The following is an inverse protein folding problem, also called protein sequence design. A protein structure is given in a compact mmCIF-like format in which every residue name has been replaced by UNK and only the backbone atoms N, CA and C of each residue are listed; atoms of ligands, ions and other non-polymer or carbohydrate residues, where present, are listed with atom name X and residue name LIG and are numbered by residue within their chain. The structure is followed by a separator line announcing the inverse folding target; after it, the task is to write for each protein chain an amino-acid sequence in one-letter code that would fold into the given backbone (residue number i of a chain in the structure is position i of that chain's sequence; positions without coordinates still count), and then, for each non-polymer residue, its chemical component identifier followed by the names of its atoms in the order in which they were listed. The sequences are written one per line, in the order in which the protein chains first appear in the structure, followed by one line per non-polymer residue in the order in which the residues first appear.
data_IF_536959675870
#
_entry.id   IF_536959675870
#
_cell.length_a   1.000
_cell.length_b   1.000
_cell.length_c   1.000
_cell.angle_alpha   90.00
_cell.angle_beta   90.00
_cell.angle_gamma   90.00
#
_symmetry.space_group_name_H-M   'P 1'
#
loop_
_entity.id
_entity.type
_entity.pdbx_description
1 polymer ?
#
# COMPACT_ATOMS: atom_id res chain seq x y z
N UNK A 1 30.54 -25.98 -23.68
CA UNK A 1 30.34 -26.93 -23.82
C UNK A 1 29.80 -27.69 -22.50
N UNK A 2 29.10 -27.21 -21.21
CA UNK A 2 29.13 -27.87 -20.21
C UNK A 2 28.06 -28.57 -19.87
N UNK A 3 27.45 -29.57 -20.02
CA UNK A 3 26.78 -30.13 -19.52
C UNK A 3 25.69 -30.08 -18.08
N UNK A 4 24.58 -30.23 -18.01
CA UNK A 4 23.51 -30.13 -17.15
C UNK A 4 23.54 -31.40 -16.26
N UNK A 5 22.92 -31.97 -15.11
CA UNK A 5 23.44 -33.23 -14.61
C UNK A 5 21.68 -33.27 -14.42
N UNK A 6 21.27 -34.61 -14.95
CA UNK A 6 20.05 -35.20 -15.06
C UNK A 6 19.15 -35.21 -13.00
N UNK A 7 17.67 -34.51 -13.41
CA UNK A 7 17.06 -34.91 -12.11
C UNK A 7 16.42 -36.39 -12.03
N UNK A 8 16.27 -37.36 -10.80
CA UNK A 8 16.24 -38.46 -10.47
C UNK A 8 14.30 -38.18 -11.02
N UNK A 9 14.13 -39.52 -11.80
CA UNK A 9 12.49 -39.89 -11.95
C UNK A 9 11.82 -40.69 -10.55
N UNK A 10 10.47 -39.94 -10.16
CA UNK A 10 9.65 -40.99 -9.49
C UNK A 10 9.34 -41.29 -8.24
N UNK A 11 8.13 -40.96 -7.55
CA UNK A 11 7.73 -41.56 -5.85
C UNK A 11 6.78 -40.21 -5.61
N UNK A 12 5.62 -40.33 -6.44
CA UNK A 12 4.97 -39.88 -5.51
C UNK A 12 3.91 -40.11 -3.87
N UNK A 13 3.65 -39.07 -3.59
CA UNK A 13 2.63 -38.93 -2.32
C UNK A 13 1.95 -37.47 -2.40
N UNK A 14 1.21 -37.58 -3.15
CA UNK A 14 0.07 -36.05 -3.29
C UNK A 14 -0.75 -36.56 -2.06
N UNK A 15 -0.69 -35.29 -0.68
CA UNK A 15 -1.58 -34.98 0.32
C UNK A 15 -3.16 -34.71 0.05
N UNK A 16 -3.68 -35.47 0.36
CA UNK A 16 -5.44 -35.42 0.18
C UNK A 16 -5.80 -34.19 0.49
N UNK A 17 -6.32 -33.58 -0.33
CA UNK A 17 -7.43 -32.27 0.15
C UNK A 17 -8.56 -33.45 0.42
N UNK A 18 -8.96 -32.79 1.07
CA UNK A 18 -10.68 -32.53 1.54
C UNK A 18 -11.52 -32.94 0.76
N UNK A 19 -12.79 -33.76 0.70
CA UNK A 19 -13.77 -33.34 0.42
C UNK A 19 -14.58 -31.84 -0.32
N UNK A 20 -14.83 -31.29 -0.97
CA UNK A 20 -15.66 -30.47 -1.09
C UNK A 20 -17.14 -30.58 -0.82
N UNK A 21 -17.93 -30.08 -0.08
CA UNK A 21 -19.50 -29.87 0.14
C UNK A 21 -20.48 -30.03 -1.02
N UNK A 22 -21.11 -31.75 -0.63
CA UNK A 22 -21.78 -31.74 -1.94
C UNK A 22 -23.18 -30.99 -1.90
N UNK A 23 -24.11 -30.64 -2.82
CA UNK A 23 -24.94 -29.91 -2.95
C UNK A 23 -26.61 -29.97 -2.38
N UNK A 24 -26.51 -31.30 -1.91
CA UNK A 24 -27.22 -31.71 -0.88
C UNK A 24 -27.11 -30.63 0.42
N UNK A 25 -25.86 -30.64 0.90
CA UNK A 25 -25.62 -29.23 2.48
C UNK A 25 -25.98 -28.35 2.06
N UNK A 26 -25.42 -27.43 0.83
CA UNK A 26 -25.88 -26.41 0.46
C UNK A 26 -27.43 -25.86 0.80
N UNK A 27 -28.37 -26.50 0.32
CA UNK A 27 -29.79 -26.92 0.48
C UNK A 27 -29.90 -26.65 1.92
N UNK A 28 -29.28 -27.02 2.79
CA UNK A 28 -29.97 -27.72 4.46
C UNK A 28 -29.66 -26.15 5.40
N UNK A 29 -28.82 -24.96 4.36
CA UNK A 29 -28.59 -23.76 5.14
C UNK A 29 -29.40 -23.03 4.99
N UNK A 30 -30.39 -23.06 6.50
CA UNK A 30 -31.24 -21.87 6.69
C UNK A 30 -30.18 -20.41 7.91
N UNK A 31 -30.48 -19.71 7.40
CA UNK A 31 -30.46 -18.44 8.13
C UNK A 31 -31.12 -18.22 9.30
N UNK A 32 -30.71 -18.02 10.50
CA UNK A 32 -31.69 -17.68 11.82
C UNK A 32 -31.66 -16.24 11.70
N UNK A 33 -32.91 -16.09 12.01
CA UNK A 33 -33.70 -14.37 11.86
C UNK A 33 -33.05 -13.88 13.16
N UNK A 34 -33.42 -12.44 13.20
CA UNK A 34 -32.55 -11.58 14.27
C UNK A 34 -33.42 -12.00 15.43
N UNK A 35 -33.51 -12.35 16.45
CA UNK A 35 -34.19 -11.86 17.91
C UNK A 35 -34.50 -10.49 18.11
N UNK A 36 -35.31 -10.19 18.35
CA UNK A 36 -36.09 -9.24 18.77
C UNK A 36 -35.67 -8.77 20.45
N UNK A 37 -34.96 -7.89 20.90
CA UNK A 37 -34.78 -7.37 22.00
C UNK A 37 -35.71 -6.59 22.64
N UNK A 38 -36.67 -7.15 23.81
CA UNK A 38 -37.40 -5.83 24.71
C UNK A 38 -36.73 -5.41 25.80
N UNK A 39 -36.40 -4.00 25.91
CA UNK A 39 -36.93 -3.61 26.96
C UNK A 39 -36.84 -1.88 26.99
N UNK A 40 -38.22 -1.58 26.98
CA UNK A 40 -38.25 0.03 27.60
C UNK A 40 -37.96 1.42 27.19
N UNK A 41 -38.94 1.97 26.77
CA UNK A 41 -38.57 3.29 27.18
C UNK A 41 -39.54 4.31 27.16
N UNK A 42 -39.14 5.16 27.96
CA UNK A 42 -40.89 6.11 28.73
C UNK A 42 -41.54 7.48 27.48
N UNK A 43 -42.66 7.79 28.02
CA UNK A 43 -43.38 7.86 27.33
C UNK A 43 -43.49 9.15 26.75
N UNK A 44 -43.98 9.60 25.48
CA UNK A 44 -43.91 10.78 25.04
C UNK A 44 -45.55 11.58 25.37
N UNK A 45 -45.38 12.78 25.53
CA UNK A 45 -46.76 13.90 25.76
C UNK A 45 -46.99 14.32 24.01
N UNK A 46 -48.59 13.90 24.12
CA UNK A 46 -49.69 14.78 23.73
C UNK A 46 -49.41 15.89 22.10
N UNK A 47 -51.01 14.68 21.84
CA UNK A 47 -51.68 15.56 20.47
C UNK A 47 -50.73 15.45 18.94
N UNK A 48 -51.76 15.66 17.89
CA UNK A 48 -53.53 15.27 17.51
C UNK A 48 -53.58 14.74 16.35
N UNK A 49 -54.92 14.68 16.17
CA UNK A 49 -55.46 14.15 14.75
C UNK A 49 -54.97 13.79 13.44
N UNK A 50 -55.59 12.67 13.21
CA UNK A 50 -55.70 12.47 11.69
C UNK A 50 -56.32 11.10 10.81
N UNK A 51 -58.01 10.68 11.17
CA UNK A 51 -58.55 9.42 10.88
C UNK A 51 -58.26 9.10 9.18
N UNK A 52 -58.03 7.75 9.42
CA UNK A 52 -58.76 6.81 8.19
C UNK A 52 -58.52 5.57 7.74
N UNK A 53 -59.98 5.09 7.56
CA UNK A 53 -60.58 3.68 7.66
C UNK A 53 -59.81 2.61 6.97
N UNK A 54 -59.12 1.22 7.16
CA UNK A 54 -58.92 0.37 6.33
C UNK A 54 -60.05 -0.86 6.02
N UNK A 55 -59.83 -1.78 5.00
CA UNK A 55 -60.64 -2.93 5.24
C UNK A 55 -59.57 -4.08 4.24
N UNK A 56 -59.54 -5.41 4.43
CA UNK A 56 -58.28 -6.50 3.42
C UNK A 56 -59.68 -7.04 2.52
N UNK A 57 -59.20 -8.22 2.10
CA UNK A 57 -59.69 -9.12 0.91
C UNK A 57 -60.10 -9.18 -0.06
N UNK A 58 -59.78 -9.76 -1.43
CA UNK A 58 -59.84 -11.21 -1.49
C UNK A 58 -58.91 -11.93 -3.03
N UNK A 59 -58.10 -12.77 -2.84
CA UNK A 59 -57.95 -13.60 -3.78
C UNK A 59 -59.08 -14.43 -4.39
N UNK A 60 -59.35 -14.59 -5.74
CA UNK A 60 -59.89 -15.49 -6.86
C UNK A 60 -59.47 -15.85 -7.97
N UNK A 61 -58.97 -17.39 -8.07
CA UNK A 61 -58.64 -17.93 -9.16
C UNK A 61 -59.64 -17.97 -10.46
N UNK A 62 -59.39 -17.87 -11.88
CA UNK A 62 -60.14 -18.68 -12.60
C UNK A 62 -59.32 -19.23 -13.83
N UNK A 63 -59.52 -20.31 -13.53
CA UNK A 63 -58.99 -20.87 -14.93
C UNK A 63 -59.68 -21.17 -16.02
N UNK A 64 -58.57 -20.39 -17.61
CA UNK A 64 -59.16 -20.75 -18.73
C UNK A 64 -58.08 -22.08 -19.86
N UNK A 65 -58.53 -22.84 -20.08
CA UNK A 65 -58.34 -23.88 -21.28
C UNK A 65 -57.36 -24.21 -22.03
N UNK A 66 -56.69 -25.08 -22.18
CA UNK A 66 -55.64 -25.69 -23.68
C UNK A 66 -56.07 -25.83 -25.01
N UNK A 67 -55.14 -24.53 -25.81
CA UNK A 67 -55.87 -25.68 -27.20
C UNK A 67 -54.54 -26.34 -28.05
N UNK A 68 -54.53 -27.65 -28.01
CA UNK A 68 -53.59 -27.99 -28.94
C UNK A 68 -53.63 -28.33 -30.70
N UNK A 69 -53.06 -27.84 -30.87
CA UNK A 69 -52.76 -27.84 -33.04
C UNK A 69 -51.78 -28.83 -33.23
N UNK A 70 -51.25 -30.08 -34.09
CA UNK A 70 -50.64 -30.94 -34.09
C UNK A 70 -50.45 -31.21 -35.29
N UNK A 71 -48.80 -30.89 -35.59
CA UNK A 71 -47.83 -31.45 -37.01
C UNK A 71 -48.12 -31.31 -38.23
N UNK A 72 -46.88 -30.76 -38.97
CA UNK A 72 -46.34 -31.62 -39.95
C UNK A 72 -44.87 -31.31 -40.13
N UNK A 73 -44.57 -32.25 -40.53
CA UNK A 73 -42.67 -32.62 -41.07
C UNK A 73 -42.45 -31.88 -42.43
N UNK A 74 -40.77 -31.28 -42.63
CA UNK A 74 -40.40 -31.69 -43.85
C UNK A 74 -39.21 -31.35 -43.41
N UNK A 75 -38.24 -32.61 -43.74
CA UNK A 75 -36.64 -32.62 -43.80
C UNK A 75 -36.29 -32.58 -44.90
N UNK A 76 -35.10 -31.39 -45.16
CA UNK A 76 -34.54 -31.78 -46.40
C UNK A 76 -32.53 -30.98 -46.24
N UNK A 77 -31.54 -32.13 -46.41
CA UNK A 77 -29.86 -31.15 -46.39
C UNK A 77 -29.05 -31.43 -45.71
N UNK A 78 -28.19 -32.66 -46.20
CA UNK A 78 -26.97 -33.12 -45.55
C UNK A 78 -25.64 -32.23 -45.99
N UNK A 79 -24.80 -32.39 -44.60
CA UNK A 79 -23.45 -32.69 -44.47
C UNK A 79 -22.83 -31.19 -45.34
N UNK A 80 -22.03 -30.43 -44.53
CA UNK A 80 -20.83 -30.71 -44.72
C UNK A 80 -19.68 -30.31 -43.44
N UNK A 81 -18.46 -30.95 -42.91
CA UNK A 81 -17.77 -30.97 -41.73
C UNK A 81 -16.97 -29.89 -41.86
N UNK A 82 -16.17 -29.06 -40.71
CA UNK A 82 -15.54 -28.57 -40.35
C UNK A 82 -15.48 -26.96 -39.76
N UNK A 83 -15.93 -26.52 -38.92
CA UNK A 83 -14.65 -25.78 -37.90
C UNK A 83 -16.43 -24.75 -36.76
N UNK A 84 -16.41 -25.06 -35.63
CA UNK A 84 -17.13 -23.67 -34.61
C UNK A 84 -17.43 -24.81 -33.41
N UNK A 85 -16.86 -25.46 -32.50
CA UNK A 85 -17.55 -25.78 -31.40
C UNK A 85 -17.33 -24.89 -30.22
N UNK A 86 -18.36 -23.64 -30.72
CA UNK A 86 -18.75 -22.33 -29.51
C UNK A 86 -19.94 -21.93 -29.80
N UNK A 87 -21.00 -23.11 -29.71
CA UNK A 87 -22.43 -22.18 -29.86
C UNK A 87 -23.55 -22.72 -29.47
N UNK A 88 -24.19 -22.29 -28.58
CA UNK A 88 -25.10 -22.57 -27.57
C UNK A 88 -24.80 -22.99 -26.37
N UNK A 89 -24.26 -22.17 -25.42
CA UNK A 89 -24.00 -22.64 -23.96
C UNK A 89 -24.62 -21.08 -23.05
N UNK A 90 -24.68 -20.16 -23.92
CA UNK A 90 -25.06 -19.11 -23.45
C UNK A 90 -26.67 -18.29 -23.13
N UNK A 91 -27.09 -18.73 -22.38
CA UNK A 91 -28.98 -18.10 -21.87
C UNK A 91 -28.36 -16.39 -22.13
N UNK A 92 -29.88 -15.61 -22.42
CA UNK A 92 -29.94 -14.53 -22.63
C UNK A 92 -28.77 -13.58 -21.87
N UNK A 93 -29.01 -13.66 -20.32
CA UNK A 93 -28.85 -13.00 -19.51
C UNK A 93 -27.29 -12.67 -19.45
N UNK A 94 -26.41 -13.97 -19.50
CA UNK A 94 -25.20 -14.46 -20.00
C UNK A 94 -24.63 -13.75 -20.98
N UNK A 95 -25.58 -13.98 -22.27
CA UNK A 95 -24.60 -13.38 -23.38
C UNK A 95 -25.16 -11.44 -23.11
N UNK A 96 -25.89 -11.09 -22.57
CA UNK A 96 -26.30 -9.31 -22.15
C UNK A 96 -24.69 -9.33 -21.16
N UNK A 97 -24.36 -10.56 -20.40
CA UNK A 97 -23.53 -10.17 -19.45
C UNK A 97 -22.31 -9.63 -20.27
N UNK A 98 -21.74 -10.62 -20.90
CA UNK A 98 -20.71 -10.60 -22.24
C UNK A 98 -20.30 -9.35 -22.75
N UNK A 99 -21.90 -8.99 -23.66
CA UNK A 99 -22.16 -8.17 -24.24
C UNK A 99 -21.53 -6.84 -23.43
N UNK A 100 -22.22 -6.33 -22.24
CA UNK A 100 -21.64 -5.67 -21.24
C UNK A 100 -20.09 -5.79 -20.91
N UNK A 101 -19.82 -6.89 -20.72
CA UNK A 101 -17.95 -7.05 -20.18
C UNK A 101 -17.13 -7.28 -21.45
N UNK A 102 -17.65 -7.21 -22.97
CA UNK A 102 -16.97 -6.72 -24.10
C UNK A 102 -17.42 -4.68 -24.53
N UNK A 103 -18.47 -4.34 -24.11
CA UNK A 103 -18.45 -3.13 -24.25
C UNK A 103 -17.94 -2.37 -23.08
N UNK A 104 -17.92 -3.46 -22.07
CA UNK A 104 -16.72 -2.48 -21.27
C UNK A 104 -14.82 -3.12 -21.29
N UNK A 105 -15.11 -3.53 -22.06
CA UNK A 105 -13.29 -4.38 -22.45
C UNK A 105 -12.67 -3.74 -23.83
N UNK A 106 -14.00 -2.68 -24.41
CA UNK A 106 -13.55 -1.35 -25.27
C UNK A 106 -13.24 -1.01 -24.38
N UNK A 107 -11.94 -0.31 -23.91
CA UNK A 107 -11.72 0.47 -22.36
C UNK A 107 -11.33 1.93 -23.85
N UNK A 108 -12.75 2.61 -22.69
CA UNK A 108 -12.30 4.14 -22.56
C UNK A 108 -11.37 4.39 -21.74
N UNK A 109 -10.16 4.26 -22.47
CA UNK A 109 -8.89 4.73 -22.15
C UNK A 109 -8.98 6.17 -22.00
N UNK A 110 -9.48 6.68 -20.26
CA UNK A 110 -10.21 7.40 -19.50
C UNK A 110 -8.48 9.03 -20.55
N UNK A 111 -8.82 10.04 -20.69
CA UNK A 111 -8.05 10.87 -21.57
C UNK A 111 -6.75 10.65 -20.96
N UNK A 112 -6.26 9.80 -21.96
CA UNK A 112 -4.51 9.46 -22.30
C UNK A 112 -3.81 11.16 -21.95
N UNK A 113 -3.16 10.90 -20.77
CA UNK A 113 -2.34 12.33 -20.06
C UNK A 113 -1.16 12.72 -21.18
N UNK A 114 -1.12 13.52 -21.86
CA UNK A 114 0.12 13.98 -22.46
C UNK A 114 0.94 14.97 -21.82
N UNK A 115 2.06 15.31 -22.83
CA UNK A 115 2.89 16.23 -22.16
C UNK A 115 1.99 17.82 -22.44
N UNK A 116 1.42 18.14 -23.34
CA UNK A 116 0.55 19.49 -23.19
C UNK A 116 -0.14 19.40 -21.88
N UNK A 117 -1.10 18.08 -21.47
CA UNK A 117 -2.00 18.59 -20.58
C UNK A 117 -1.13 17.98 -19.12
N UNK A 118 0.01 17.98 -18.98
CA UNK A 118 0.79 17.50 -18.10
C UNK A 118 1.45 19.21 -17.50
N UNK A 119 1.79 19.91 -18.45
CA UNK A 119 2.24 21.52 -18.70
C UNK A 119 1.00 21.95 -17.89
N UNK A 120 -0.42 22.09 -18.48
CA UNK A 120 -1.47 22.86 -18.16
C UNK A 120 -1.93 22.38 -16.65
N UNK A 121 -1.53 20.90 -15.84
CA UNK A 121 -1.71 20.63 -15.15
C UNK A 121 -0.74 21.02 -13.74
N UNK A 122 0.59 21.54 -14.38
CA UNK A 122 1.49 21.92 -13.79
C UNK A 122 0.72 23.47 -13.29
N UNK A 123 0.60 24.08 -14.12
CA UNK A 123 0.11 25.88 -14.10
C UNK A 123 -0.56 25.65 -13.48
N UNK A 124 -2.01 24.59 -12.93
CA UNK A 124 -3.13 24.44 -11.98
C UNK A 124 -2.32 24.95 -10.27
N UNK A 125 -1.44 23.69 -10.56
CA UNK A 125 -0.99 23.44 -9.53
C UNK A 125 -0.55 24.33 -8.30
N UNK A 126 0.41 25.00 -9.36
CA UNK A 126 1.64 26.66 -8.99
C UNK A 126 0.25 27.58 -8.65
N UNK A 127 -0.76 27.77 -9.31
CA UNK A 127 -1.60 28.58 -9.30
C UNK A 127 -2.54 28.14 -7.59
N UNK A 128 -2.85 27.14 -7.22
CA UNK A 128 -3.19 26.79 -6.26
C UNK A 128 -2.56 26.86 -4.99
N UNK A 129 -1.59 26.54 -4.65
CA UNK A 129 -0.23 26.47 -4.38
C UNK A 129 -0.22 28.09 -3.85
N UNK A 130 -0.35 28.90 -4.75
CA UNK A 130 0.05 30.52 -4.53
C UNK A 130 -1.46 31.36 -3.88
N UNK A 131 -2.30 30.72 -4.62
CA UNK A 131 -4.03 31.09 -4.02
C UNK A 131 -3.95 30.46 -2.60
N UNK A 132 -3.62 29.04 -2.16
CA UNK A 132 -3.39 29.09 -0.56
C UNK A 132 -2.66 29.22 0.07
N UNK A 133 -1.05 30.08 -0.12
CA UNK A 133 -0.36 30.61 0.58
C UNK A 133 -0.36 32.11 0.68
N UNK A 134 -1.21 33.00 -0.29
CA UNK A 134 -1.98 34.20 -0.21
C UNK A 134 -3.03 33.97 0.89
N UNK A 135 -4.22 33.35 0.96
CA UNK A 135 -4.79 33.19 1.48
C UNK A 135 -4.71 32.96 3.13
N UNK A 136 -3.47 31.95 3.28
CA UNK A 136 -3.00 31.85 4.57
C UNK A 136 -1.93 33.00 4.77
N UNK A 137 -1.54 33.47 4.68
CA UNK A 137 -0.87 35.60 4.59
C UNK A 137 -2.07 36.13 4.75
N UNK A 138 -3.19 36.00 4.44
CA UNK A 138 -4.48 37.37 4.64
C UNK A 138 -5.11 36.99 5.57
N UNK A 139 -5.42 35.50 5.79
CA UNK A 139 -6.11 34.95 6.92
C UNK A 139 -4.91 33.91 7.61
N UNK A 140 -4.14 34.50 9.06
CA UNK A 140 -3.28 33.59 9.70
C UNK A 140 -3.51 32.86 10.85
N UNK A 141 -5.31 33.72 11.37
CA UNK A 141 -5.94 32.91 12.03
C UNK A 141 -7.10 32.43 12.38
N UNK A 142 -7.61 32.84 10.73
CA UNK A 142 -8.79 31.70 10.38
C UNK A 142 -8.84 31.14 9.77
N UNK A 143 -8.50 29.73 10.17
CA UNK A 143 -8.43 28.22 9.03
C UNK A 143 -10.14 28.38 8.29
N UNK A 144 -11.03 28.84 8.53
CA UNK A 144 -12.43 28.76 7.85
C UNK A 144 -11.77 29.34 6.32
N UNK A 145 -11.33 30.42 6.29
CA UNK A 145 -11.26 31.22 4.88
C UNK A 145 -9.95 30.55 4.19
N UNK A 146 -9.17 29.71 4.42
CA UNK A 146 -8.68 28.71 3.47
C UNK A 146 -8.85 27.34 3.22
N UNK A 147 -9.61 26.72 4.00
CA UNK A 147 -9.91 25.48 3.80
C UNK A 147 -10.10 25.24 2.55
N UNK A 148 -10.70 25.68 1.31
CA UNK A 148 -11.64 25.38 0.28
C UNK A 148 -10.20 25.13 -0.34
N UNK A 149 -8.95 26.49 -0.30
CA UNK A 149 -7.75 26.05 -1.17
C UNK A 149 -6.80 24.94 -0.69
N UNK A 150 -6.98 24.65 0.55
CA UNK A 150 -6.16 23.69 0.94
C UNK A 150 -6.87 22.53 0.14
N UNK A 151 -8.33 21.87 0.23
CA UNK A 151 -8.57 20.81 -0.82
C UNK A 151 -8.33 20.96 -2.19
N UNK A 152 -8.87 22.16 -2.70
CA UNK A 152 -8.05 22.37 -3.65
C UNK A 152 -6.64 21.69 -4.36
N UNK A 153 -6.04 22.15 -3.21
CA UNK A 153 -4.34 21.73 -3.35
C UNK A 153 -4.13 20.45 -3.31
N UNK A 154 -4.61 20.10 -2.11
CA UNK A 154 -5.05 17.98 -1.98
C UNK A 154 -5.37 17.56 -3.26
N UNK A 155 -6.37 17.61 -4.09
CA UNK A 155 -6.68 17.43 -5.45
C UNK A 155 -5.69 17.54 -6.55
N UNK A 156 -5.41 18.63 -6.25
CA UNK A 156 -3.96 19.09 -7.29
C UNK A 156 -3.07 18.72 -7.21
N UNK A 157 -2.77 17.77 -5.96
CA UNK A 157 -1.49 16.76 -5.70
C UNK A 157 -1.90 15.47 -5.97
N UNK A 158 -2.86 14.99 -5.79
CA UNK A 158 -3.58 13.68 -6.31
C UNK A 158 -3.87 13.62 -7.57
N UNK A 159 -3.83 14.68 -8.31
CA UNK A 159 -3.43 14.67 -10.11
C UNK A 159 -2.36 14.03 -10.60
N UNK A 160 -1.14 14.04 -9.46
CA UNK A 160 0.19 13.97 -10.37
C UNK A 160 0.37 12.41 -10.24
N UNK A 161 -0.50 11.37 -9.73
CA UNK A 161 -0.53 9.94 -9.49
C UNK A 161 -1.06 9.57 -10.55
N UNK A 162 -1.31 9.62 -11.72
CA UNK A 162 -1.26 8.98 -12.73
C UNK A 162 -0.02 9.12 -13.83
N UNK A 163 0.61 9.90 -13.72
CA UNK A 163 2.37 10.22 -14.03
C UNK A 163 3.15 8.83 -13.68
N UNK A 164 2.76 7.72 -12.93
CA UNK A 164 3.61 6.23 -12.34
C UNK A 164 3.43 6.01 -13.66
N UNK A 165 2.04 5.86 -14.68
CA UNK A 165 1.79 5.31 -15.98
C UNK A 165 3.09 5.44 -16.96
N UNK A 166 3.11 6.61 -17.18
CA UNK A 166 4.93 6.46 -18.19
C UNK A 166 5.67 7.32 -17.93
N UNK A 167 6.43 6.87 -16.93
CA UNK A 167 7.57 8.01 -16.24
C UNK A 167 8.82 8.12 -16.89
N UNK A 168 9.32 7.51 -18.43
CA UNK A 168 9.69 7.94 -18.99
C UNK A 168 9.41 9.25 -19.67
N UNK A 169 8.56 9.54 -19.99
CA UNK A 169 7.45 10.83 -20.68
C UNK A 169 7.29 11.51 -19.94
N UNK A 170 6.52 11.29 -18.23
CA UNK A 170 6.90 12.59 -17.40
C UNK A 170 7.53 13.27 -16.71
N UNK A 171 8.46 12.64 -15.95
CA UNK A 171 9.32 12.64 -15.09
C UNK A 171 10.60 13.90 -15.60
N UNK A 172 10.73 13.47 -16.74
CA UNK A 172 12.00 14.77 -17.04
C UNK A 172 11.40 16.04 -17.63
N UNK A 173 9.84 15.94 -17.72
CA UNK A 173 9.27 17.32 -17.90
C UNK A 173 8.97 18.03 -16.27
N UNK A 174 8.23 17.09 -15.33
CA UNK A 174 8.24 17.52 -14.24
C UNK A 174 9.78 18.27 -13.48
N UNK A 175 10.65 17.37 -14.12
CA UNK A 175 11.80 18.17 -13.31
C UNK A 175 12.32 19.32 -14.04
N UNK A 176 11.94 19.62 -15.68
CA UNK A 176 12.26 20.48 -16.43
C UNK A 176 11.35 21.91 -16.01
N UNK A 177 10.46 21.40 -15.80
CA UNK A 177 9.05 22.39 -15.47
C UNK A 177 9.28 23.69 -14.31
N UNK A 178 10.61 22.63 -12.88
CA UNK A 178 10.97 23.55 -11.65
C UNK A 178 9.70 22.97 -11.12
N UNK A 179 8.94 21.87 -11.02
CA UNK A 179 7.59 22.05 -9.96
C UNK A 179 8.70 21.55 -8.53
N UNK A 180 9.60 20.45 -8.98
CA UNK A 180 10.03 19.87 -7.91
C UNK A 180 10.75 20.76 -6.55
N UNK A 181 11.06 21.78 -6.86
CA UNK A 181 11.34 23.03 -5.84
C UNK A 181 9.90 23.14 -4.44
N UNK A 182 8.75 23.23 -5.76
CA UNK A 182 7.44 23.61 -4.93
C UNK A 182 7.09 22.44 -4.10
N UNK A 183 7.30 21.44 -4.71
CA UNK A 183 6.49 20.25 -4.01
C UNK A 183 7.21 20.04 -2.77
N UNK A 184 9.00 20.47 -2.60
CA UNK A 184 9.91 20.31 -1.48
C UNK A 184 9.43 21.41 -0.37
N UNK A 185 9.09 22.51 -1.12
CA UNK A 185 8.63 23.74 -0.13
C UNK A 185 7.52 23.21 0.85
N UNK A 186 6.37 22.49 0.18
CA UNK A 186 5.07 22.03 0.36
C UNK A 186 5.11 21.02 1.79
N UNK A 187 6.57 19.91 1.68
CA UNK A 187 6.49 19.11 3.07
C UNK A 187 6.88 19.94 4.34
N UNK A 188 7.40 21.76 4.28
CA UNK A 188 7.50 22.60 4.84
C UNK A 188 6.13 23.00 5.60
N UNK A 189 4.75 22.65 4.92
CA UNK A 189 4.06 23.36 5.24
C UNK A 189 3.07 22.73 6.69
N UNK A 190 2.54 24.27 7.05
CA UNK A 190 2.48 23.58 8.06
C UNK A 190 1.19 23.54 8.96
N UNK A 191 0.23 22.97 8.13
CA UNK A 191 -0.65 22.16 8.05
C UNK A 191 0.25 20.70 7.63
N UNK A 192 0.34 19.56 8.55
CA UNK A 192 0.69 18.26 8.47
C UNK A 192 0.06 17.32 7.09
N UNK A 193 -1.22 17.71 7.42
CA UNK A 193 -2.19 16.98 5.80
C UNK A 193 -1.51 16.90 4.89
N UNK A 194 -1.36 18.52 3.88
CA UNK A 194 -0.68 18.53 2.90
C UNK A 194 0.80 18.13 2.94
N UNK A 195 1.43 18.19 3.81
CA UNK A 195 2.86 17.70 3.72
C UNK A 195 2.47 16.15 3.19
N UNK A 196 1.35 15.59 4.24
CA UNK A 196 1.79 14.33 3.99
C UNK A 196 1.04 13.44 2.43
N UNK A 197 0.10 14.31 1.71
CA UNK A 197 -0.30 14.17 0.74
C UNK A 197 0.63 14.25 -0.25
N UNK A 198 2.02 15.49 -0.19
CA UNK A 198 3.29 15.19 -0.62
C UNK A 198 3.80 14.25 -0.63
N UNK A 199 3.86 13.63 0.51
CA UNK A 199 4.53 12.27 0.71
C UNK A 199 4.12 11.06 0.02
N UNK A 200 2.59 11.05 0.29
CA UNK A 200 1.81 10.14 -0.45
C UNK A 200 2.67 10.38 -2.15
N UNK A 201 2.16 11.44 -2.71
CA UNK A 201 2.33 11.62 -4.30
C UNK A 201 4.02 11.20 -4.12
N UNK A 202 5.11 11.74 -3.72
CA UNK A 202 6.45 11.16 -3.69
C UNK A 202 7.00 9.37 -3.39
N UNK A 203 6.02 9.16 -2.70
CA UNK A 203 6.22 7.50 -2.37
C UNK A 203 5.39 6.61 -3.50
N UNK A 204 4.77 7.07 -4.07
CA UNK A 204 3.56 6.78 -5.46
C UNK A 204 4.46 6.97 -6.93
N UNK A 205 5.37 8.19 -6.49
CA UNK A 205 6.52 8.65 -8.03
C UNK A 205 7.45 7.54 -7.49
N UNK A 206 7.90 6.94 -6.55
CA UNK A 206 9.51 6.28 -6.37
C UNK A 206 9.35 4.76 -6.23
N UNK A 207 8.39 4.83 -6.30
CA UNK A 207 7.58 2.98 -5.87
C UNK A 207 8.82 2.48 -7.13
N UNK A 208 9.23 0.91 -6.67
CA UNK A 208 9.83 0.04 -7.86
C UNK A 208 9.33 -0.53 -8.91
N UNK A 209 7.65 -0.28 -8.80
CA UNK A 209 6.85 -1.26 -9.65
C UNK A 209 6.50 -0.24 -10.74
N UNK A 210 7.03 1.45 -11.05
CA UNK A 210 6.65 2.48 -11.62
C UNK A 210 6.94 2.46 -12.81
N UNK A 211 6.35 1.88 -13.43
CA UNK A 211 6.13 2.06 -15.31
C UNK A 211 6.70 0.58 -15.79
N UNK A 212 5.98 -0.48 -14.78
CA UNK A 212 6.39 -2.02 -14.62
C UNK A 212 4.80 -2.60 -15.50
N UNK A 213 3.92 -2.02 -15.91
CA UNK A 213 2.78 -2.48 -16.74
C UNK A 213 2.53 -2.10 -18.02
N UNK A 214 4.03 -1.65 -18.84
CA UNK A 214 3.82 -1.89 -19.95
C UNK A 214 4.15 -3.31 -20.64
N UNK A 215 3.13 -3.76 -21.18
CA UNK A 215 2.82 -4.76 -22.00
C UNK A 215 3.75 -5.00 -23.17
N UNK A 216 4.77 -4.13 -23.45
CA UNK A 216 5.59 -3.87 -24.53
C UNK A 216 6.61 -4.79 -24.20
N UNK A 217 6.92 -6.24 -24.70
CA UNK A 217 7.77 -7.49 -24.41
C UNK A 217 8.71 -7.16 -25.24
N UNK A 218 8.96 -6.54 -26.50
CA UNK A 218 9.73 -6.18 -27.49
C UNK A 218 10.69 -5.45 -27.39
N UNK A 219 10.11 -4.67 -26.36
CA UNK A 219 11.47 -3.55 -25.95
C UNK A 219 11.70 -3.43 -24.32
N UNK A 220 11.85 -4.25 -23.50
CA UNK A 220 11.44 -4.75 -22.14
C UNK A 220 12.89 -3.77 -21.23
N UNK A 221 13.84 -4.35 -21.94
CA UNK A 221 14.99 -3.81 -21.81
C UNK A 221 15.70 -2.22 -21.89
N UNK A 222 15.13 -1.61 -23.16
CA UNK A 222 15.12 -0.74 -23.45
C UNK A 222 14.24 0.60 -22.49
N UNK A 223 13.32 0.35 -22.42
CA UNK A 223 12.22 0.70 -21.77
C UNK A 223 12.38 0.86 -20.16
N UNK A 224 12.48 -0.35 -19.46
CA UNK A 224 13.38 -0.18 -18.16
C UNK A 224 14.52 0.64 -17.98
N UNK A 225 15.14 0.58 -19.42
CA UNK A 225 16.47 1.58 -19.27
C UNK A 225 15.95 2.98 -18.53
N UNK A 226 15.09 3.27 -20.05
CA UNK A 226 14.56 5.04 -19.87
C UNK A 226 14.01 5.28 -18.72
N UNK A 227 12.84 4.19 -18.48
CA UNK A 227 12.05 4.77 -16.84
C UNK A 227 13.47 4.85 -15.91
N UNK A 228 13.85 3.92 -15.32
CA UNK A 228 15.35 4.52 -14.67
C UNK A 228 15.67 5.13 -14.95
N UNK A 229 16.19 5.44 -15.51
CA UNK A 229 17.03 7.02 -16.10
C UNK A 229 16.28 8.30 -15.66
N UNK A 230 14.84 8.08 -16.21
CA UNK A 230 13.93 9.04 -15.41
C UNK A 230 13.55 9.21 -14.28
N UNK A 231 13.57 8.00 -13.29
CA UNK A 231 13.10 7.83 -11.90
C UNK A 231 14.25 8.32 -11.34
N UNK A 232 15.90 8.04 -12.00
CA UNK A 232 17.21 9.00 -11.34
C UNK A 232 16.88 10.58 -11.41
N UNK A 233 16.77 11.03 -12.29
CA UNK A 233 16.80 12.25 -12.63
C UNK A 233 15.10 13.18 -11.60
N UNK A 234 14.42 12.44 -11.93
CA UNK A 234 13.65 12.62 -10.70
C UNK A 234 13.77 12.62 -9.33
N UNK A 235 14.48 11.65 -8.29
CA UNK A 235 15.52 11.44 -7.45
C UNK A 235 16.29 12.22 -7.36
N UNK A 236 16.95 12.47 -8.02
CA UNK A 236 18.29 13.25 -7.78
C UNK A 236 17.72 14.85 -8.10
N UNK A 237 16.58 15.49 -8.73
CA UNK A 237 16.46 16.70 -8.00
C UNK A 237 15.42 16.67 -7.06
N UNK A 238 14.68 15.59 -6.54
CA UNK A 238 14.15 15.58 -4.54
C UNK A 238 15.59 15.71 -4.10
N UNK A 239 16.14 15.32 -3.87
CA UNK A 239 17.77 14.87 -3.35
C UNK A 239 18.11 16.87 -3.38
N UNK A 240 18.05 17.19 -3.94
CA UNK A 240 19.03 18.72 -4.20
C UNK A 240 17.87 19.67 -3.46
N UNK A 241 16.61 19.48 -3.70
CA UNK A 241 15.76 20.43 -2.95
C UNK A 241 15.65 19.31 -1.33
N UNK A 242 16.56 19.24 -0.91
CA UNK A 242 16.53 18.61 0.60
C UNK A 242 15.27 17.71 1.16
N UNK A 243 15.18 17.10 0.07
CA UNK A 243 14.27 16.00 0.67
C UNK A 243 14.31 15.41 2.32
N UNK A 244 15.71 14.75 2.30
CA UNK A 244 15.62 13.73 3.10
C UNK A 244 15.22 14.29 4.42
N UNK A 245 15.84 15.73 4.33
CA UNK A 245 16.11 16.37 5.98
C UNK A 245 14.16 17.02 5.92
N UNK A 246 13.64 17.21 4.83
CA UNK A 246 11.86 17.76 5.24
C UNK A 246 11.40 15.84 5.25
N UNK A 247 11.71 15.02 5.03
CA UNK A 247 11.38 14.45 5.52
C UNK A 247 11.63 13.52 6.95
N UNK A 248 12.20 13.80 8.02
CA UNK A 248 12.92 13.53 8.87
C UNK A 248 12.43 14.14 9.99
N UNK A 249 12.20 15.57 9.32
CA UNK A 249 11.79 16.40 10.42
C UNK A 249 10.00 16.45 10.06
N UNK A 250 9.33 16.06 9.25
CA UNK A 250 8.09 15.41 9.13
C UNK A 250 8.01 14.17 10.49
N UNK A 251 8.77 13.18 10.30
CA UNK A 251 8.75 12.14 11.41
C UNK A 251 8.35 12.65 13.07
N UNK A 252 9.17 14.01 13.07
CA UNK A 252 9.72 14.71 14.37
C UNK A 252 8.51 15.40 15.02
N UNK A 253 7.25 15.45 13.75
CA UNK A 253 5.78 16.56 14.32
C UNK A 253 4.80 15.92 13.90
N UNK A 254 4.58 14.50 13.70
CA UNK A 254 3.78 13.57 13.72
C UNK A 254 2.82 12.84 14.81
N UNK A 255 1.87 12.78 14.74
CA UNK A 255 1.31 12.40 16.72
C UNK A 255 0.27 11.12 15.99
N UNK A 256 1.46 9.64 15.94
CA UNK A 256 0.82 8.70 15.94
C UNK A 256 -0.06 7.95 16.70
N UNK A 257 -0.28 8.69 17.52
CA UNK A 257 -2.03 8.32 18.26
C UNK A 257 -3.35 9.13 17.33
N UNK A 258 -2.49 9.69 16.39
CA UNK A 258 -3.94 9.90 15.40
C UNK A 258 -3.65 9.09 14.15
N UNK A 259 -4.53 8.46 13.26
CA UNK A 259 -4.51 7.38 12.78
C UNK A 259 -3.81 8.18 11.43
N UNK A 260 -4.27 9.11 11.24
CA UNK A 260 -3.76 9.58 10.12
C UNK A 260 -2.28 10.04 9.96
N UNK A 261 -1.67 10.70 10.79
CA UNK A 261 -0.44 10.77 11.09
C UNK A 261 0.24 9.65 11.47
N UNK A 262 -0.15 8.50 11.76
CA UNK A 262 0.30 7.43 11.99
C UNK A 262 0.35 6.55 10.34
N UNK A 263 -0.45 6.82 9.48
CA UNK A 263 -0.65 6.26 8.29
C UNK A 263 0.35 7.22 7.72
N UNK A 264 0.82 8.66 7.95
CA UNK A 264 1.85 9.54 7.77
C UNK A 264 3.35 8.84 7.23
N UNK A 265 3.55 9.01 8.85
CA UNK A 265 4.73 7.98 9.28
C UNK A 265 5.04 6.76 8.64
N UNK A 266 4.10 5.88 8.16
CA UNK A 266 4.33 5.21 7.18
C UNK A 266 4.44 5.27 5.68
N UNK A 267 4.04 6.28 5.26
CA UNK A 267 4.64 6.39 3.77
C UNK A 267 6.07 7.24 3.79
N UNK A 268 6.20 7.93 4.65
CA UNK A 268 7.33 8.56 4.71
C UNK A 268 8.49 7.21 4.99
N UNK A 269 8.37 6.42 5.38
CA UNK A 269 8.87 5.22 6.06
C UNK A 269 9.30 4.39 4.04
N UNK A 270 7.97 4.28 3.64
CA UNK A 270 8.12 4.04 2.32
C UNK A 270 8.83 4.91 1.30
N UNK A 271 8.78 6.12 1.46
CA UNK A 271 9.98 7.12 0.86
C UNK A 271 11.22 6.60 0.40
N UNK A 272 11.55 6.59 1.89
CA UNK A 272 13.16 5.79 2.19
C UNK A 272 13.33 4.75 1.79
N UNK A 273 12.32 3.94 2.11
CA UNK A 273 12.69 2.02 1.59
C UNK A 273 12.41 1.92 -0.33
N UNK A 274 11.63 2.57 -0.95
CA UNK A 274 12.03 3.47 -2.18
C UNK A 274 12.97 3.78 -2.81
N UNK A 275 13.55 5.01 -1.66
CA UNK A 275 14.90 5.65 -2.21
C UNK A 275 16.14 4.20 -1.95
N UNK A 276 16.28 3.74 -1.01
CA UNK A 276 17.57 2.65 -0.73
C UNK A 276 17.42 1.53 -1.63
N UNK A 277 15.95 1.24 -2.12
CA UNK A 277 15.95 0.27 -3.21
C UNK A 277 16.65 0.53 -4.19
N UNK A 278 16.08 1.76 -5.11
CA UNK A 278 16.61 2.28 -5.97
C UNK A 278 18.18 2.85 -5.60
N UNK A 279 18.71 3.11 -5.02
CA UNK A 279 20.05 3.50 -4.74
C UNK A 279 20.73 3.42 -3.41
N UNK A 280 21.54 1.97 -3.43
CA UNK A 280 21.76 1.15 -2.21
C UNK A 280 22.34 2.41 -1.36
N UNK A 281 23.77 2.93 -2.18
CA UNK A 281 24.74 3.67 -1.59
C UNK A 281 24.20 5.04 -0.88
N UNK A 282 22.53 5.40 -1.18
CA UNK A 282 22.27 6.34 0.08
C UNK A 282 22.25 6.37 1.03
N UNK A 283 22.28 5.26 1.69
CA UNK A 283 22.26 4.38 2.64
C UNK A 283 23.28 5.56 4.09
N UNK A 284 24.55 5.34 3.49
CA UNK A 284 25.38 6.24 3.94
C UNK A 284 25.22 7.72 4.62
N UNK A 285 25.11 7.94 3.42
CA UNK A 285 24.16 9.27 3.03
C UNK A 285 23.29 9.40 3.77
N UNK A 286 22.16 8.88 3.98
CA UNK A 286 21.10 9.16 4.79
C UNK A 286 21.04 9.25 6.43
N UNK A 287 22.40 8.53 6.73
CA UNK A 287 22.76 8.18 8.02
C UNK A 287 23.77 9.22 8.36
N UNK A 288 24.76 9.56 7.34
CA UNK A 288 25.66 10.98 7.72
C UNK A 288 24.59 12.17 7.92
N UNK A 289 24.05 12.47 6.89
CA UNK A 289 23.04 13.65 6.74
C UNK A 289 22.15 14.11 7.67
N UNK A 290 21.27 13.09 8.35
CA UNK A 290 19.73 13.50 9.23
C UNK A 290 20.14 12.73 10.41
N UNK A 291 19.07 13.31 11.28
CA UNK A 291 18.76 12.16 12.39
C UNK A 291 17.87 11.06 12.50
N UNK A 292 17.60 10.33 11.03
CA UNK A 292 16.80 9.16 10.53
C UNK A 292 17.00 8.03 11.74
N UNK A 293 18.48 7.96 11.82
CA UNK A 293 18.89 6.35 12.61
C UNK A 293 17.99 6.35 14.00
N UNK A 294 18.60 7.82 14.47
CA UNK A 294 18.49 8.42 15.90
C UNK A 294 16.63 8.38 16.06
N UNK A 295 16.13 8.62 14.98
CA UNK A 295 14.61 8.33 15.32
C UNK A 295 14.24 7.19 15.11
N UNK A 296 14.71 6.08 14.17
CA UNK A 296 14.25 4.57 14.17
C UNK A 296 14.57 3.79 15.52
N UNK A 297 15.83 4.38 16.08
CA UNK A 297 15.81 3.54 17.12
C UNK A 297 15.02 4.12 18.52
N UNK A 298 14.75 5.27 18.14
CA UNK A 298 13.63 5.49 19.27
C UNK A 298 12.40 5.05 19.27
N UNK A 299 12.08 5.11 17.72
CA UNK A 299 10.82 4.14 17.52
C UNK A 299 10.99 2.80 17.96
N UNK A 300 11.81 1.87 17.52
CA UNK A 300 11.82 0.37 18.02
C UNK A 300 11.73 -0.04 19.34
N UNK A 301 12.33 1.40 20.64
CA UNK A 301 11.95 1.11 21.71
C UNK A 301 10.80 1.39 22.51
N UNK A 302 9.37 1.93 21.26
CA UNK A 302 8.43 1.81 21.88
C UNK A 302 7.65 0.91 22.68
N UNK A 303 6.93 0.60 23.50
CA UNK A 303 6.37 -0.78 24.23
C UNK A 303 5.56 -1.38 23.46
N UNK A 304 4.76 -0.86 22.28
CA UNK A 304 3.37 -0.93 21.90
C UNK A 304 3.72 -1.54 20.63
N UNK A 305 3.24 -2.41 20.08
CA UNK A 305 3.55 -3.22 18.70
C UNK A 305 2.41 -2.60 17.55
N UNK A 306 3.51 -2.11 16.75
CA UNK A 306 1.66 -1.44 15.26
C UNK A 306 3.44 -1.64 14.24
N UNK A 307 2.60 -1.63 13.29
CA UNK A 307 3.60 -1.41 11.59
C UNK A 307 4.44 -0.34 10.95
N UNK A 308 4.49 0.15 11.75
CA UNK A 308 5.34 1.32 11.80
C UNK A 308 6.54 0.74 12.81
N UNK A 309 6.17 0.62 13.70
CA UNK A 309 7.35 -0.28 14.54
C UNK A 309 8.32 -1.69 13.70
N UNK A 310 7.45 -2.19 13.17
CA UNK A 310 7.92 -3.63 12.24
C UNK A 310 8.42 -2.36 10.82
N UNK A 311 8.29 -1.76 10.66
CA UNK A 311 8.66 -0.93 9.50
C UNK A 311 10.11 -0.56 9.65
N UNK A 312 9.99 0.40 10.85
CA UNK A 312 11.20 0.91 11.41
C UNK A 312 12.62 -0.03 11.35
N UNK A 313 11.76 -1.04 11.81
CA UNK A 313 13.19 -2.26 12.36
C UNK A 313 13.96 -2.40 10.73
N UNK A 314 12.75 -2.84 9.73
CA UNK A 314 13.35 -3.33 8.20
C UNK A 314 13.82 -1.40 7.57
N UNK A 315 13.78 -0.73 7.74
CA UNK A 315 14.75 0.34 7.55
C UNK A 315 15.75 0.47 8.23
N UNK A 316 16.05 0.31 9.97
CA UNK A 316 16.80 0.19 10.02
C UNK A 316 18.27 -1.00 9.63
N UNK A 317 17.65 -2.32 9.75
CA UNK A 317 17.98 -3.65 8.92
C UNK A 317 18.92 -3.01 7.79
N UNK A 318 18.19 -2.09 6.83
CA UNK A 318 19.03 -1.98 5.34
C UNK A 318 19.57 -0.99 5.87
N UNK A 319 19.66 0.02 6.64
CA UNK A 319 20.53 0.81 6.98
C UNK A 319 21.85 0.62 7.03
N UNK A 320 21.72 -0.39 8.48
CA UNK A 320 22.81 -1.16 8.79
C UNK A 320 23.36 -2.31 7.69
N UNK A 321 22.97 -2.50 6.86
CA UNK A 321 23.31 -3.51 5.79
C UNK A 321 25.02 -3.03 5.21
N UNK A 322 26.15 -3.65 5.20
CA UNK A 322 26.86 -3.97 4.75
C UNK A 322 27.62 -2.43 5.07
N UNK A 323 27.53 -1.83 5.63
CA UNK A 323 28.08 -0.35 5.90
C UNK A 323 28.78 -0.24 7.57
N UNK A 324 30.03 -0.11 7.40
CA UNK A 324 30.62 0.36 8.71
C UNK A 324 30.25 1.50 9.17
N UNK A 325 29.98 3.04 7.93
CA UNK A 325 30.59 4.27 8.98
C UNK A 325 28.39 3.93 9.36
N UNK A 326 27.50 3.67 9.06
CA UNK A 326 26.42 3.27 9.65
C UNK A 326 26.19 2.55 10.50
N UNK A 327 27.33 1.46 10.96
CA UNK A 327 27.58 0.73 12.07
C UNK A 327 27.98 1.62 13.34
N UNK A 328 29.23 2.66 12.91
CA UNK A 328 29.67 2.84 13.90
C UNK A 328 29.13 4.44 14.33
N UNK A 329 27.81 5.01 13.50
CA UNK A 329 26.76 5.85 13.94
C UNK A 329 25.96 5.43 14.75
N UNK A 330 25.65 3.98 14.43
CA UNK A 330 24.79 3.41 15.68
C UNK A 330 25.44 3.12 16.96
N UNK A 331 26.78 3.18 16.76
CA UNK A 331 27.29 2.86 18.35
C UNK A 331 27.31 4.26 19.02
N UNK A 332 27.88 5.27 18.37
CA UNK A 332 28.13 7.13 18.79
C UNK A 332 26.28 7.37 19.36
N UNK A 333 25.21 6.36 18.99
CA UNK A 333 23.63 6.46 19.32
C UNK A 333 23.31 5.57 20.78
N UNK A 334 24.33 5.05 21.25
CA UNK A 334 24.36 3.44 22.24
C UNK A 334 23.15 2.43 21.46
N UNK A 335 23.07 2.59 19.88
CA UNK A 335 22.27 1.68 19.42
C UNK A 335 22.41 0.18 20.10
N UNK A 336 23.70 0.00 20.11
CA UNK A 336 23.75 -1.72 20.56
C UNK A 336 22.85 -1.85 22.21
N UNK A 337 23.05 -0.93 22.96
CA UNK A 337 22.10 -0.96 24.00
C UNK A 337 20.54 -0.83 23.87
N UNK A 338 20.33 -0.04 23.02
CA UNK A 338 18.79 0.00 22.83
C UNK A 338 17.90 -1.44 22.32
N UNK A 339 18.95 -1.92 21.17
CA UNK A 339 18.59 -3.00 20.48
C UNK A 339 18.25 -4.30 21.37
N UNK A 340 19.56 -4.42 22.18
CA UNK A 340 19.37 -5.40 23.25
C UNK A 340 18.43 -5.10 24.13
N UNK A 341 17.90 -4.09 24.52
CA UNK A 341 16.56 -3.72 25.40
C UNK A 341 15.18 -4.25 24.79
N UNK A 342 15.30 -4.12 23.51
CA UNK A 342 14.15 -3.97 22.67
C UNK A 342 14.25 -6.05 22.60
N UNK A 343 15.03 -6.28 22.36
CA UNK A 343 15.17 -7.70 22.22
C UNK A 343 14.87 -8.30 23.57
N UNK A 344 15.15 -7.95 25.00
CA UNK A 344 14.83 -8.15 25.80
C UNK A 344 13.34 -8.91 26.65
N UNK A 345 12.30 -7.92 25.82
CA UNK A 345 11.45 -8.14 25.91
C UNK A 345 10.88 -9.91 25.77
N UNK A 346 11.47 -10.30 24.68
CA UNK A 346 11.04 -11.61 24.63
C UNK A 346 11.84 -13.00 25.10
N UNK A 347 12.60 -12.64 25.86
CA UNK A 347 13.16 -13.57 26.77
C UNK A 347 11.69 -14.51 27.72
N UNK A 348 10.92 -13.70 28.10
CA UNK A 348 9.96 -13.99 28.91
C UNK A 348 8.48 -14.30 27.96
N UNK A 349 7.84 -13.82 27.05
CA UNK A 349 6.85 -13.76 26.53
C UNK A 349 7.54 -14.25 24.73
N UNK A 350 7.10 -14.96 23.95
CA UNK A 350 7.43 -15.35 22.80
C UNK A 350 6.27 -14.13 21.82
N UNK A 351 7.12 -13.51 20.70
CA UNK A 351 6.31 -12.97 20.05
C UNK A 351 4.77 -13.14 19.61
N UNK A 352 3.58 -12.19 20.00
CA UNK A 352 2.26 -12.73 19.42
C UNK A 352 1.63 -13.04 17.96
N UNK A 353 2.06 -12.57 17.41
CA UNK A 353 1.90 -13.38 15.30
C UNK A 353 3.06 -12.91 14.79
N UNK A 354 3.46 -13.32 13.89
CA UNK A 354 3.99 -13.44 12.85
C UNK A 354 4.83 -12.57 12.57
N UNK A 355 4.10 -10.77 12.42
CA UNK A 355 4.63 -9.84 12.15
C UNK A 355 5.96 -9.79 13.35
N UNK A 356 5.45 -9.76 14.28
CA UNK A 356 6.03 -9.29 15.68
C UNK A 356 7.09 -10.29 15.90
N UNK A 357 7.03 -11.57 15.44
CA UNK A 357 8.75 -12.40 15.02
C UNK A 357 9.16 -11.42 14.07
N UNK A 358 8.67 -11.60 12.91
CA UNK A 358 9.79 -11.00 11.91
C UNK A 358 10.27 -9.40 12.90
N UNK A 359 9.67 -8.46 13.57
CA UNK A 359 10.22 -7.42 14.05
C UNK A 359 11.55 -8.25 15.21
N UNK A 360 11.39 -9.13 15.92
CA UNK A 360 12.16 -9.41 16.77
C UNK A 360 13.58 -9.60 15.57
N UNK A 361 13.00 -10.96 14.86
CA UNK A 361 14.49 -10.80 13.74
C UNK A 361 14.93 -9.62 12.74
N UNK A 362 14.35 -8.94 12.81
CA UNK A 362 15.34 -7.95 12.19
C UNK A 362 16.10 -7.14 13.02
N UNK A 363 15.41 -6.91 14.32
CA UNK A 363 16.31 -6.08 15.23
C UNK A 363 18.02 -7.38 15.71
N UNK A 364 17.52 -8.44 15.40
CA UNK A 364 18.25 -9.55 16.09
C UNK A 364 19.29 -9.31 15.00
N UNK A 365 18.96 -9.92 13.22
CA UNK A 365 19.71 -9.58 12.10
C UNK A 365 20.89 -8.13 12.30
N UNK A 366 20.06 -7.08 12.61
CA UNK A 366 20.43 -5.65 12.68
C UNK A 366 22.16 -5.99 13.95
N UNK A 367 21.46 -6.69 15.14
CA UNK A 367 22.58 -7.18 15.59
C UNK A 367 23.79 -7.90 15.90
N UNK A 368 23.32 -8.78 15.01
CA UNK A 368 24.03 -9.74 14.26
C UNK A 368 25.34 -9.34 13.18
N UNK A 369 24.90 -8.27 12.46
CA UNK A 369 25.54 -7.63 11.65
C UNK A 369 26.53 -7.04 12.04
N UNK A 370 25.94 -6.05 13.07
CA UNK A 370 26.87 -4.84 13.31
C UNK A 370 27.53 -5.42 14.59
N UNK A 371 27.51 -6.91 14.84
CA UNK A 371 29.16 -7.54 15.45
C UNK A 371 29.81 -7.58 14.83
N UNK A 372 29.89 -7.37 13.64
CA UNK A 372 30.86 -7.39 12.57
C UNK A 372 32.32 -6.41 12.99
N UNK A 373 31.95 -5.57 13.49
CA UNK A 373 32.88 -4.25 13.52
C UNK A 373 33.31 -5.27 15.30
N UNK A 374 34.36 -4.39 15.37
CA UNK A 374 35.22 -4.75 16.66
C UNK A 374 34.75 -3.60 17.88
N UNK A 375 34.21 -2.42 17.62
CA UNK A 375 34.07 -1.42 18.24
C UNK A 375 32.09 -1.96 18.97
N UNK A 376 31.61 -2.39 18.00
CA UNK A 376 29.90 -3.38 18.28
C UNK A 376 29.90 -4.54 19.23
N UNK A 377 31.51 -5.42 19.55
CA UNK A 377 31.21 -6.11 20.01
C UNK A 377 31.81 -5.78 21.43
N UNK A 378 32.45 -4.69 21.81
CA UNK A 378 32.72 -3.80 22.73
C UNK A 378 31.01 -3.56 23.54
N UNK A 379 30.71 -2.64 22.57
CA UNK A 379 29.74 -2.19 22.89
C UNK A 379 28.52 -3.10 23.12
N UNK A 380 28.55 -4.39 22.68
CA UNK A 380 27.38 -6.05 23.33
C UNK A 380 27.91 -6.34 24.69
N UNK A 381 29.66 -6.13 24.96
CA UNK A 381 29.43 -6.55 26.30
C UNK A 381 29.40 -6.18 27.18
N UNK A 382 29.25 -4.32 26.66
CA UNK A 382 28.93 -3.40 27.91
C UNK A 382 27.75 -3.20 28.28
N UNK A 383 26.79 -3.60 27.25
CA UNK A 383 25.09 -3.67 26.97
C UNK A 383 24.53 -5.25 27.85
N UNK A 384 25.89 -5.82 28.33
CA UNK A 384 24.96 -7.36 29.03
C UNK A 384 24.18 -7.98 28.16
N UNK A 385 24.98 -7.97 26.29
CA UNK A 385 24.69 -8.51 25.78
C UNK A 385 24.91 -10.16 25.54
N UNK A 386 25.75 -10.46 26.65
CA UNK A 386 26.18 -12.29 26.99
C UNK A 386 25.70 -12.41 27.46
N UNK A 387 24.87 -12.13 28.73
CA UNK A 387 24.25 -12.38 29.85
C UNK A 387 22.56 -12.46 29.25
N UNK A 388 22.31 -11.26 28.40
CA UNK A 388 21.23 -11.75 27.63
C UNK A 388 20.34 -13.14 26.56
N UNK A 389 21.78 -13.21 25.56
CA UNK A 389 21.85 -14.34 25.12
C UNK A 389 21.77 -15.85 25.64
N UNK A 390 22.56 -15.68 26.83
CA UNK A 390 22.84 -16.54 27.80
C UNK A 390 21.88 -17.49 28.59
N UNK A 391 20.54 -15.67 28.72
CA UNK A 391 19.32 -16.51 28.91
C UNK A 391 18.10 -16.42 27.95
N UNK A 392 18.61 -16.29 26.85
CA UNK A 392 17.40 -16.62 25.61
C UNK A 392 17.10 -18.03 25.94
N UNK A 393 16.16 -18.66 25.90
CA UNK A 393 15.64 -19.89 26.35
C UNK A 393 16.01 -20.89 24.75
N UNK A 394 17.45 -22.20 25.14
CA UNK A 394 17.51 -22.98 24.28
C UNK A 394 16.41 -23.23 23.94
N UNK A 395 16.30 -22.97 22.35
CA UNK A 395 15.01 -23.91 21.70
C UNK A 395 15.42 -25.54 22.33
N UNK A 396 14.85 -25.87 22.60
CA UNK A 396 14.87 -27.56 23.51
C UNK A 396 14.86 -28.17 22.11
N UNK A 397 15.69 -28.43 21.44
CA UNK A 397 15.79 -29.19 19.72
C UNK A 397 15.12 -30.66 20.60
N UNK A 398 13.52 -30.80 20.55
CA UNK A 398 13.16 -31.91 20.88
C UNK A 398 12.21 -31.86 19.11
N UNK A 399 12.86 -32.58 18.86
CA UNK A 399 12.21 -33.20 17.39
C UNK A 399 12.31 -34.96 17.45
#
# INVERSE_FOLDING_TARGET
MFRLPALPSGGGNKRKMGNLPDPETLKRYKPSEPQSASETMPPPLGGLNGKGKGRAVTVEDEDIEAEYSRREDVYDGEDDEEGRFFGGGLNREQEQILDIFDAAGEGEQGPTLDLPALRRQIGKFERVVFKNTEQRGKYPDDPSKFIDSESDLDTSLKAFLPLTQNPSLFYPELVKSGIIPILANLLSHENTDIAMDVVEVIQELTDEDVGGEVDDLENEEETGSTTRMAMGQLIDELLNNSLLDLLVSNLSRLDESEDTDSQGVFHILGVFENLLSFMPPLADQIVEETALLQWLLQRIKRKEYDSNKQYASEIMAILLQDSRANVLKLDELDGMDVMLQVLSQYLKKDPGDSEEVEFMENVFNSVCSSLAQPEMKKAFLNSEGVELMGKAPRQDTRH
#
